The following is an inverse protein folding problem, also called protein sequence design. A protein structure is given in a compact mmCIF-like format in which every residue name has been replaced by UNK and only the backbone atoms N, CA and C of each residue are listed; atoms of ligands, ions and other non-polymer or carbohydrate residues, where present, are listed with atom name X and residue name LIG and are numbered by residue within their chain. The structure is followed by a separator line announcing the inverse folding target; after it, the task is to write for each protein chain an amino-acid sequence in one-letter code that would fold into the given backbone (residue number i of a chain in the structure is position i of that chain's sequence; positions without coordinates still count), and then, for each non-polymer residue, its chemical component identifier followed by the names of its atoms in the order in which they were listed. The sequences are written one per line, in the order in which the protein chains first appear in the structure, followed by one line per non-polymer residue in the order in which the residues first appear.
data_IF_168005531076
#
_entry.id   IF_168005531076
#
_cell.length_a   1.000
_cell.length_b   1.000
_cell.length_c   1.000
_cell.angle_alpha   90.00
_cell.angle_beta   90.00
_cell.angle_gamma   90.00
#
_symmetry.space_group_name_H-M   'P 1'
#
loop_
_entity.id
_entity.type
_entity.pdbx_description
1 polymer ?
#
# COMPACT_ATOMS: atom_id res chain seq x y z
N UNK A 1 -27.37 35.47 -84.27
CA UNK A 1 -26.21 34.87 -82.95
C UNK A 1 -26.45 35.39 -81.58
N UNK A 2 -26.28 36.85 -81.96
CA UNK A 2 -25.76 38.04 -80.74
C UNK A 2 -26.81 37.70 -79.49
N UNK A 3 -28.38 38.18 -79.90
CA UNK A 3 -29.15 36.96 -78.89
C UNK A 3 -29.07 36.01 -78.15
N UNK A 4 -28.87 35.32 -78.91
CA UNK A 4 -28.43 33.75 -77.93
C UNK A 4 -27.15 34.18 -77.16
N UNK A 5 -26.52 34.61 -77.67
CA UNK A 5 -24.85 34.68 -76.72
C UNK A 5 -25.67 35.92 -75.48
N UNK A 6 -25.77 37.21 -75.70
CA UNK A 6 -26.33 37.48 -74.86
C UNK A 6 -27.59 37.23 -73.73
N UNK A 7 -28.17 36.09 -73.65
CA UNK A 7 -29.07 35.45 -73.20
C UNK A 7 -27.92 34.37 -72.32
N UNK A 8 -27.01 33.74 -73.23
CA UNK A 8 -25.77 32.94 -72.09
C UNK A 8 -25.54 33.52 -71.17
N UNK A 9 -24.86 34.40 -71.67
CA UNK A 9 -24.29 35.44 -70.79
C UNK A 9 -24.63 35.81 -69.69
N UNK A 10 -26.47 36.03 -69.61
CA UNK A 10 -27.59 36.73 -68.38
C UNK A 10 -27.40 35.60 -67.74
N UNK A 11 -27.49 34.29 -67.84
CA UNK A 11 -28.03 32.92 -68.30
C UNK A 11 -26.78 32.79 -66.50
N UNK A 12 -25.72 32.59 -67.05
CA UNK A 12 -24.28 32.34 -66.44
C UNK A 12 -24.45 34.01 -65.38
N UNK A 13 -24.31 35.31 -65.72
CA UNK A 13 -24.45 35.61 -64.43
C UNK A 13 -25.57 35.79 -63.77
N UNK A 14 -26.89 35.28 -63.77
CA UNK A 14 -27.86 35.01 -63.07
C UNK A 14 -27.24 33.80 -61.71
N UNK A 15 -26.82 32.85 -62.79
CA UNK A 15 -26.23 31.41 -62.09
C UNK A 15 -25.34 31.48 -61.06
N UNK A 16 -24.15 32.75 -61.72
CA UNK A 16 -22.92 32.96 -60.70
C UNK A 16 -23.61 33.82 -59.29
N UNK A 17 -25.02 34.81 -59.57
CA UNK A 17 -25.00 35.35 -58.30
C UNK A 17 -26.02 34.28 -57.51
N UNK A 18 -26.90 33.26 -58.06
CA UNK A 18 -27.70 32.64 -57.16
C UNK A 18 -26.72 31.31 -56.64
N UNK A 19 -26.00 31.07 -56.95
CA UNK A 19 -24.63 30.52 -56.49
C UNK A 19 -23.88 31.23 -55.34
N UNK A 20 -23.84 32.45 -55.11
CA UNK A 20 -22.83 33.37 -54.30
C UNK A 20 -24.34 33.60 -52.90
N UNK A 21 -25.26 33.36 -53.02
CA UNK A 21 -26.45 33.67 -52.08
C UNK A 21 -26.34 32.64 -51.00
N UNK A 22 -26.59 31.35 -51.80
CA UNK A 22 -26.50 30.11 -50.97
C UNK A 22 -24.86 30.14 -49.59
N UNK A 23 -25.57 30.33 -48.58
CA UNK A 23 -24.27 29.89 -47.83
C UNK A 23 -24.29 28.96 -46.85
N UNK A 24 -23.87 28.45 -46.05
CA UNK A 24 -23.55 27.15 -45.62
C UNK A 24 -23.09 27.52 -43.98
N UNK A 25 -23.69 27.27 -42.76
CA UNK A 25 -22.78 27.93 -41.43
C UNK A 25 -22.63 26.34 -40.97
N UNK A 26 -21.27 26.11 -40.77
CA UNK A 26 -21.25 24.87 -39.88
C UNK A 26 -21.39 24.69 -38.30
N UNK A 27 -21.53 23.36 -37.94
CA UNK A 27 -21.69 23.50 -36.51
C UNK A 27 -20.47 23.89 -35.98
N UNK A 28 -21.29 24.37 -34.48
CA UNK A 28 -20.57 25.17 -33.59
C UNK A 28 -19.99 26.81 -34.20
N UNK A 29 -20.69 27.08 -34.74
CA UNK A 29 -20.39 28.65 -35.80
C UNK A 29 -21.68 29.34 -35.99
N UNK A 30 -21.43 30.64 -36.09
CA UNK A 30 -22.64 31.94 -35.88
C UNK A 30 -22.18 33.13 -37.16
N UNK A 31 -22.76 33.40 -37.74
CA UNK A 31 -22.58 34.21 -38.52
C UNK A 31 -23.13 35.86 -38.73
N UNK A 32 -22.75 36.82 -37.85
CA UNK A 32 -23.81 37.76 -38.20
C UNK A 32 -23.63 38.62 -38.87
N UNK A 33 -25.28 39.19 -39.76
CA UNK A 33 -25.22 39.73 -41.05
C UNK A 33 -25.42 40.93 -40.94
N UNK A 34 -25.47 41.64 -41.76
CA UNK A 34 -25.78 43.52 -41.78
C UNK A 34 -26.21 43.12 -42.63
N UNK A 35 -27.13 44.24 -42.55
CA UNK A 35 -27.89 45.14 -44.03
C UNK A 35 -27.67 46.38 -44.24
N UNK A 36 -26.86 46.70 -45.15
CA UNK A 36 -26.79 48.29 -45.31
C UNK A 36 -26.52 48.79 -44.27
N UNK A 37 -25.41 48.12 -43.52
CA UNK A 37 -24.47 48.80 -42.10
C UNK A 37 -25.41 48.31 -40.69
N UNK A 38 -26.51 48.28 -40.90
CA UNK A 38 -27.71 47.71 -39.57
C UNK A 38 -27.53 46.31 -39.08
N UNK A 39 -27.40 45.62 -37.99
CA UNK A 39 -27.73 44.10 -37.58
C UNK A 39 -28.90 44.00 -38.42
N UNK A 40 -28.97 42.71 -39.12
CA UNK A 40 -30.46 42.34 -39.53
C UNK A 40 -30.39 40.85 -38.91
N UNK A 41 -29.51 40.06 -38.66
CA UNK A 41 -29.85 38.70 -37.78
C UNK A 41 -28.38 38.33 -38.00
N UNK A 42 -28.47 37.38 -36.48
CA UNK A 42 -27.89 36.01 -36.60
C UNK A 42 -27.85 34.57 -37.34
N UNK A 43 -27.53 34.00 -37.82
CA UNK A 43 -27.42 33.17 -38.75
C UNK A 43 -26.63 32.12 -38.06
N UNK A 44 -27.40 30.71 -37.13
CA UNK A 44 -27.20 29.76 -36.57
C UNK A 44 -26.56 27.93 -37.74
N UNK A 45 -26.21 27.01 -37.32
CA UNK A 45 -25.91 26.41 -37.84
C UNK A 45 -26.88 26.05 -39.02
N UNK A 46 -26.71 25.68 -40.05
CA UNK A 46 -27.78 25.37 -41.18
C UNK A 46 -26.78 25.74 -42.59
N UNK A 47 -28.26 25.97 -43.87
CA UNK A 47 -28.43 26.42 -45.35
C UNK A 47 -29.13 28.12 -44.71
N UNK A 48 -28.54 29.20 -45.26
CA UNK A 48 -29.04 30.56 -44.96
C UNK A 48 -28.78 31.21 -46.65
N UNK A 49 -29.58 31.69 -47.03
CA UNK A 49 -30.11 32.45 -48.08
C UNK A 49 -29.22 33.81 -47.97
N UNK A 50 -28.53 34.90 -48.69
CA UNK A 50 -28.08 35.62 -48.88
C UNK A 50 -27.80 37.05 -49.92
N UNK A 51 -28.81 38.02 -49.41
CA UNK A 51 -29.31 39.19 -50.82
C UNK A 51 -27.70 39.52 -50.82
N UNK A 52 -27.29 39.32 -52.52
CA UNK A 52 -25.69 39.91 -53.07
C UNK A 52 -25.88 41.59 -52.87
N UNK A 53 -25.04 42.14 -52.62
CA UNK A 53 -24.82 43.37 -52.22
C UNK A 53 -25.37 44.31 -51.51
N UNK A 54 -26.30 43.58 -50.54
CA UNK A 54 -27.82 44.53 -49.72
C UNK A 54 -26.74 43.65 -48.44
N UNK A 55 -26.67 42.72 -47.86
CA UNK A 55 -26.41 41.51 -47.39
C UNK A 55 -24.40 41.62 -47.23
N UNK A 56 -23.81 41.85 -45.79
CA UNK A 56 -22.68 41.58 -45.49
C UNK A 56 -22.28 40.33 -44.40
N UNK A 57 -21.85 39.63 -44.30
CA UNK A 57 -20.91 38.99 -43.26
C UNK A 57 -20.22 40.07 -42.50
N UNK A 58 -20.87 40.00 -41.15
CA UNK A 58 -19.76 41.38 -40.28
C UNK A 58 -18.92 40.32 -39.45
N UNK A 59 -19.30 39.43 -38.82
CA UNK A 59 -18.36 38.41 -38.19
C UNK A 59 -18.68 37.15 -38.18
N UNK A 60 -17.50 36.35 -38.28
CA UNK A 60 -18.02 34.65 -38.20
C UNK A 60 -17.52 34.37 -36.77
N UNK A 61 -18.02 33.52 -36.12
CA UNK A 61 -17.90 33.85 -34.16
C UNK A 61 -18.07 31.99 -34.05
N UNK A 62 -16.81 31.44 -33.30
CA UNK A 62 -16.90 30.08 -33.00
C UNK A 62 -17.10 29.69 -31.73
N UNK A 63 -18.43 29.21 -31.76
CA UNK A 63 -18.99 28.93 -30.82
C UNK A 63 -18.64 28.28 -29.59
N UNK A 64 -17.08 27.20 -29.84
CA UNK A 64 -16.67 26.07 -29.28
C UNK A 64 -15.76 27.07 -28.14
N UNK A 65 -15.90 26.38 -26.71
CA UNK A 65 -14.85 26.56 -25.82
C UNK A 65 -13.19 27.41 -26.84
N UNK A 66 -12.78 28.35 -26.26
CA UNK A 66 -11.66 28.99 -26.96
C UNK A 66 -10.64 29.35 -25.81
N UNK A 67 -9.14 28.99 -25.77
CA UNK A 67 -8.51 29.06 -24.96
C UNK A 67 -7.13 30.22 -25.40
N UNK A 68 -7.22 31.29 -24.89
CA UNK A 68 -5.94 32.21 -25.03
C UNK A 68 -4.98 32.17 -23.59
N UNK A 69 -4.06 32.24 -24.04
CA UNK A 69 -2.79 32.37 -23.28
C UNK A 69 -2.44 33.84 -23.49
N UNK A 70 -2.66 34.61 -22.40
CA UNK A 70 -2.22 35.91 -21.53
C UNK A 70 -0.14 35.73 -21.37
N UNK A 71 0.57 36.98 -21.91
CA UNK A 71 1.91 37.29 -21.37
C UNK A 71 1.98 36.95 -19.91
N UNK A 72 2.93 37.40 -19.45
CA UNK A 72 3.24 37.11 -18.07
C UNK A 72 3.07 38.70 -17.64
N UNK A 73 2.22 39.34 -16.78
CA UNK A 73 1.94 40.43 -16.20
C UNK A 73 2.52 40.24 -14.98
N UNK A 74 3.22 41.86 -15.05
CA UNK A 74 3.92 42.32 -13.49
C UNK A 74 3.12 42.98 -12.62
N UNK A 75 2.99 41.94 -11.50
CA UNK A 75 2.09 42.54 -10.11
C UNK A 75 3.03 42.50 -9.09
N UNK A 76 2.33 43.19 -8.10
CA UNK A 76 2.76 43.51 -6.80
C UNK A 76 2.36 43.16 -5.44
N UNK A 77 2.28 42.35 -4.76
CA UNK A 77 1.48 41.58 -4.11
C UNK A 77 1.99 42.76 -2.78
N UNK A 78 1.04 42.34 -1.14
CA UNK A 78 0.74 43.43 -0.15
C UNK A 78 1.99 43.43 0.37
N UNK A 79 3.24 42.49 0.52
CA UNK A 79 4.41 42.19 0.88
C UNK A 79 5.28 43.20 0.12
N UNK A 80 4.61 43.92 -0.62
CA UNK A 80 6.07 44.50 -1.54
C UNK A 80 6.65 43.88 -2.76
N UNK A 81 6.45 42.80 -2.59
CA UNK A 81 7.15 41.64 -3.48
C UNK A 81 6.52 41.69 -4.96
N UNK A 82 7.54 42.14 -6.44
CA UNK A 82 7.11 42.40 -7.45
C UNK A 82 7.17 41.02 -8.56
N UNK A 83 6.47 40.24 -8.65
CA UNK A 83 6.28 38.79 -9.45
C UNK A 83 5.95 39.30 -11.22
N UNK A 84 6.06 37.85 -11.56
CA UNK A 84 5.83 37.80 -13.13
C UNK A 84 4.82 37.03 -12.88
N UNK A 85 3.29 36.85 -13.40
CA UNK A 85 2.03 36.35 -13.17
C UNK A 85 1.75 35.81 -14.87
N UNK A 86 1.74 34.30 -15.31
CA UNK A 86 0.99 34.03 -16.41
C UNK A 86 -0.11 33.91 -16.47
N UNK A 87 -1.48 34.23 -17.01
CA UNK A 87 -2.64 33.70 -17.37
C UNK A 87 -3.00 32.78 -18.22
N UNK A 88 -4.05 32.10 -17.82
CA UNK A 88 -5.10 31.17 -18.73
C UNK A 88 -6.07 31.51 -19.39
N UNK A 89 -7.05 31.93 -20.43
CA UNK A 89 -8.48 32.10 -19.92
C UNK A 89 -8.84 31.15 -20.95
N UNK A 90 -10.37 30.35 -20.76
CA UNK A 90 -10.87 29.26 -21.00
C UNK A 90 -12.45 30.30 -20.98
N UNK A 91 -12.44 30.80 -22.53
CA UNK A 91 -14.36 31.31 -22.96
C UNK A 91 -14.76 30.66 -23.58
N UNK A 92 -15.99 31.04 -24.14
CA UNK A 92 -16.79 30.64 -24.98
C UNK A 92 -17.89 31.86 -25.53
N UNK A 93 -18.03 32.43 -26.33
CA UNK A 93 -18.65 33.15 -27.02
C UNK A 93 -20.78 32.71 -26.75
N UNK A 94 -21.38 33.16 -25.88
CA UNK A 94 -22.40 32.59 -26.39
C UNK A 94 -23.78 33.36 -26.73
N UNK A 95 -23.46 35.21 -27.19
CA UNK A 95 -24.29 35.79 -28.07
C UNK A 95 -23.10 36.67 -28.99
N UNK A 96 -23.35 35.76 -30.38
CA UNK A 96 -22.46 36.34 -31.23
C UNK A 96 -22.89 37.56 -31.88
N UNK A 97 -23.79 38.13 -31.05
CA UNK A 97 -24.42 39.58 -31.61
C UNK A 97 -23.56 40.89 -30.78
N UNK A 98 -23.61 40.14 -29.33
CA UNK A 98 -23.09 41.24 -28.49
C UNK A 98 -21.31 41.09 -28.67
N UNK A 99 -21.11 39.62 -29.09
CA UNK A 99 -19.60 39.81 -29.52
C UNK A 99 -18.88 40.26 -30.61
N UNK A 100 -19.84 41.15 -31.46
CA UNK A 100 -19.77 41.47 -32.60
C UNK A 100 -19.44 42.99 -33.03
N UNK A 101 -20.30 43.22 -31.60
CA UNK A 101 -21.20 44.98 -31.27
C UNK A 101 -20.86 45.39 -30.26
N UNK A 102 -20.50 44.61 -29.01
CA UNK A 102 -20.37 45.04 -28.10
C UNK A 102 -18.91 45.51 -27.73
N UNK A 103 -17.81 45.22 -28.73
CA UNK A 103 -16.32 45.69 -27.72
C UNK A 103 -15.65 45.20 -28.79
N UNK A 104 -14.83 46.80 -29.34
CA UNK A 104 -14.33 46.59 -30.70
C UNK A 104 -13.29 45.31 -30.93
N UNK A 105 -12.65 45.06 -29.79
CA UNK A 105 -11.79 43.67 -29.78
C UNK A 105 -11.58 43.07 -28.43
N UNK A 106 -12.63 42.26 -28.56
CA UNK A 106 -12.62 41.44 -27.20
C UNK A 106 -11.79 40.70 -26.83
N UNK A 107 -10.49 40.59 -27.58
CA UNK A 107 -9.85 39.60 -26.87
C UNK A 107 -8.50 40.43 -26.12
N UNK A 108 -8.13 41.67 -26.26
CA UNK A 108 -7.36 42.27 -26.14
C UNK A 108 -8.58 43.04 -24.62
N UNK A 109 -9.79 43.40 -25.10
CA UNK A 109 -10.26 43.78 -23.50
C UNK A 109 -10.51 42.70 -22.87
N UNK A 110 -10.38 41.36 -22.58
CA UNK A 110 -10.08 40.62 -21.96
C UNK A 110 -8.63 40.35 -21.43
N UNK A 111 -7.91 40.58 -21.91
CA UNK A 111 -6.04 40.45 -21.44
C UNK A 111 -6.01 41.73 -20.19
N UNK A 112 -6.37 42.90 -20.87
CA UNK A 112 -6.56 44.16 -20.05
C UNK A 112 -7.34 43.83 -18.89
N UNK A 113 -8.64 43.55 -19.08
CA UNK A 113 -9.09 42.82 -17.50
C UNK A 113 -8.87 42.22 -16.63
N UNK A 114 -8.04 41.14 -17.53
CA UNK A 114 -7.52 40.11 -16.46
C UNK A 114 -6.29 40.51 -15.93
N UNK A 115 -5.54 41.20 -16.89
CA UNK A 115 -4.20 41.75 -16.16
C UNK A 115 -4.72 43.05 -14.69
N UNK A 116 -5.41 43.71 -14.91
CA UNK A 116 -5.81 44.07 -13.65
C UNK A 116 -6.64 44.03 -12.73
N UNK A 117 -7.16 43.11 -12.91
CA UNK A 117 -8.18 42.30 -12.01
C UNK A 117 -7.10 41.05 -11.60
N UNK A 118 -6.15 40.27 -11.92
CA UNK A 118 -5.15 39.82 -11.30
C UNK A 118 -4.35 40.58 -10.64
N UNK A 119 -4.06 42.29 -10.89
CA UNK A 119 -3.06 42.61 -10.49
C UNK A 119 -4.15 42.97 -8.59
N UNK A 120 -5.23 43.39 -8.69
CA UNK A 120 -5.98 44.14 -7.44
C UNK A 120 -6.28 42.65 -6.56
N UNK A 121 -6.25 41.23 -7.31
CA UNK A 121 -6.21 40.08 -6.48
C UNK A 121 -5.15 39.99 -5.98
N UNK A 122 -4.29 39.93 -6.38
CA UNK A 122 -2.70 39.99 -5.88
C UNK A 122 -2.25 40.76 -4.74
N UNK A 123 -2.18 41.85 -5.37
CA UNK A 123 -2.34 43.25 -3.97
C UNK A 123 -3.17 43.05 -3.11
N UNK A 124 -3.85 42.44 -2.60
CA UNK A 124 -4.41 42.06 -1.28
C UNK A 124 -3.43 40.77 -0.65
N UNK A 125 -3.03 40.34 -1.21
CA UNK A 125 -2.44 38.71 -1.01
C UNK A 125 -0.60 38.63 -0.45
N UNK A 126 -0.32 37.95 0.83
CA UNK A 126 0.82 37.84 0.62
C UNK A 126 1.88 36.91 -0.27
N UNK A 127 3.08 37.02 -0.84
CA UNK A 127 3.55 36.08 -1.52
C UNK A 127 3.40 34.86 -1.50
N UNK A 128 3.36 34.17 0.22
CA UNK A 128 3.15 33.02 0.35
C UNK A 128 1.87 32.14 0.04
N UNK A 129 0.88 33.34 0.29
CA UNK A 129 -0.46 33.41 0.53
C UNK A 129 -0.91 33.54 -1.22
N UNK A 130 0.07 33.98 -2.57
CA UNK A 130 0.30 33.75 -3.88
C UNK A 130 0.15 32.50 -4.47
N UNK A 131 1.74 31.89 -3.51
CA UNK A 131 1.72 30.80 -4.75
C UNK A 131 0.47 29.32 -3.75
N UNK A 132 0.45 29.34 -2.61
CA UNK A 132 -0.78 28.24 -2.14
C UNK A 132 -1.91 28.32 -2.30
N UNK A 133 -2.42 29.60 -2.75
CA UNK A 133 -4.11 29.72 -3.14
C UNK A 133 -4.69 29.91 -4.65
N UNK A 134 -3.96 29.16 -5.07
CA UNK A 134 -4.12 29.59 -6.51
C UNK A 134 -5.65 29.04 -6.92
N UNK A 135 -6.24 28.14 -6.47
CA UNK A 135 -7.50 27.97 -6.99
C UNK A 135 -8.21 28.94 -6.03
N UNK A 136 -8.28 29.54 -5.02
CA UNK A 136 -9.23 30.92 -5.00
C UNK A 136 -9.15 32.08 -5.48
N UNK A 137 -7.58 32.32 -6.16
CA UNK A 137 -7.37 32.99 -7.18
C UNK A 137 -7.93 32.95 -8.41
N UNK A 138 -7.95 31.79 -9.13
CA UNK A 138 -8.84 31.54 -10.59
C UNK A 138 -10.19 31.62 -10.13
N UNK A 139 -10.48 31.06 -9.15
CA UNK A 139 -12.08 30.80 -8.96
C UNK A 139 -12.66 32.38 -8.52
N UNK A 140 -11.54 33.58 -7.89
CA UNK A 140 -12.22 35.31 -7.97
C UNK A 140 -11.73 35.48 -9.29
N UNK A 141 -11.39 35.66 -9.81
CA UNK A 141 -10.94 36.08 -11.18
C UNK A 141 -11.64 35.19 -12.56
N UNK A 142 -12.08 34.19 -12.00
CA UNK A 142 -13.29 34.01 -13.10
C UNK A 142 -14.30 34.88 -12.35
N UNK A 143 -14.83 34.52 -11.71
CA UNK A 143 -15.66 35.31 -10.93
C UNK A 143 -16.03 36.65 -11.48
N UNK A 144 -15.05 37.32 -11.03
CA UNK A 144 -14.80 39.06 -11.51
C UNK A 144 -15.16 38.97 -13.31
N UNK A 145 -14.20 38.07 -13.56
CA UNK A 145 -13.70 38.48 -15.32
C UNK A 145 -15.42 38.00 -16.30
N UNK A 146 -16.41 36.55 -15.53
CA UNK A 146 -17.16 36.35 -16.10
C UNK A 146 -18.35 37.73 -15.74
N UNK A 147 -18.64 38.20 -14.67
CA UNK A 147 -19.45 39.67 -14.65
C UNK A 147 -19.39 40.47 -15.74
N UNK A 148 -17.83 40.45 -15.77
CA UNK A 148 -17.30 41.73 -16.80
C UNK A 148 -17.52 41.55 -18.35
N UNK A 149 -17.34 40.23 -18.46
CA UNK A 149 -17.58 40.12 -19.94
C UNK A 149 -18.94 39.89 -20.47
N UNK A 150 -19.87 39.42 -19.69
CA UNK A 150 -21.45 39.26 -19.83
C UNK A 150 -21.89 40.35 -20.93
N UNK A 151 -21.39 41.31 -20.83
CA UNK A 151 -22.06 42.23 -21.57
C UNK A 151 -21.30 42.38 -23.21
N UNK A 152 -20.40 41.65 -23.37
CA UNK A 152 -19.86 41.58 -24.71
C UNK A 152 -20.24 40.09 -25.32
N UNK A 153 -21.44 39.04 -24.63
CA UNK A 153 -21.56 37.85 -25.17
C UNK A 153 -20.22 37.02 -24.73
N UNK A 154 -19.74 36.93 -24.07
CA UNK A 154 -18.98 36.09 -24.07
C UNK A 154 -18.62 35.40 -22.18
N UNK A 155 -18.59 34.16 -21.96
CA UNK A 155 -18.83 33.73 -20.93
C UNK A 155 -17.39 33.00 -20.64
N UNK A 156 -16.76 33.60 -19.22
CA UNK A 156 -15.73 32.37 -18.94
C UNK A 156 -15.70 31.75 -18.18
N UNK A 157 -15.36 30.41 -18.64
CA UNK A 157 -15.56 29.20 -17.94
C UNK A 157 -14.19 29.15 -16.74
N UNK A 158 -13.42 29.26 -17.23
CA UNK A 158 -11.94 28.91 -16.05
C UNK A 158 -10.73 29.69 -16.47
N UNK A 159 -10.37 30.64 -15.21
CA UNK A 159 -9.65 31.16 -15.51
C UNK A 159 -8.02 30.24 -14.83
N UNK A 160 -6.82 30.06 -15.15
CA UNK A 160 -5.96 29.17 -14.68
C UNK A 160 -4.33 30.48 -14.51
N UNK A 161 -4.19 30.49 -13.23
CA UNK A 161 -2.58 30.97 -13.66
C UNK A 161 -1.78 29.57 -13.63
N UNK A 162 -0.87 30.23 -14.47
CA UNK A 162 -0.07 28.86 -15.07
C UNK A 162 1.14 29.05 -14.64
N UNK A 163 2.40 30.34 -14.83
CA UNK A 163 3.50 30.28 -13.87
C UNK A 163 3.55 32.01 -12.97
N UNK A 164 4.22 31.60 -11.86
CA UNK A 164 4.35 32.91 -11.07
C UNK A 164 5.67 32.65 -10.82
N UNK A 165 6.08 33.74 -11.88
CA UNK A 165 7.69 34.28 -11.17
C UNK A 165 8.18 35.28 -10.42
N UNK A 166 8.57 34.71 -8.92
CA UNK A 166 8.85 35.89 -7.88
C UNK A 166 10.34 36.59 -9.09
N UNK A 167 10.84 37.45 -7.91
CA UNK A 167 11.89 37.79 -8.30
C UNK A 167 12.93 36.71 -7.90
N UNK A 168 14.28 36.47 -8.89
CA UNK A 168 15.79 35.76 -8.18
C UNK A 168 16.08 35.51 -6.87
N UNK A 169 16.09 36.48 -6.64
CA UNK A 169 16.52 36.78 -5.15
C UNK A 169 15.63 36.33 -3.81
N UNK A 170 14.65 36.15 -4.24
CA UNK A 170 13.28 35.91 -3.56
C UNK A 170 13.03 34.57 -3.29
N UNK A 171 13.20 33.50 -4.90
CA UNK A 171 13.35 32.48 -5.37
C UNK A 171 14.93 31.47 -4.46
N UNK A 172 16.04 32.05 -4.57
CA UNK A 172 17.17 31.82 -3.80
C UNK A 172 16.86 32.01 -2.71
N UNK A 173 16.53 32.93 -1.84
CA UNK A 173 16.53 33.03 -0.85
C UNK A 173 15.03 31.83 -0.11
N UNK A 174 14.05 31.39 -0.66
CA UNK A 174 13.09 30.48 -0.89
C UNK A 174 13.56 29.13 -0.86
N UNK A 175 14.59 28.74 -1.70
CA UNK A 175 15.32 27.71 -1.94
C UNK A 175 15.92 27.01 -0.69
N UNK A 176 17.02 28.09 -0.20
CA UNK A 176 17.74 27.80 0.49
C UNK A 176 17.51 27.46 2.29
N UNK A 177 15.72 28.57 2.37
CA UNK A 177 14.69 28.45 3.39
C UNK A 177 14.51 26.96 3.32
N UNK A 178 13.59 26.51 2.04
CA UNK A 178 12.95 24.88 2.38
C UNK A 178 13.74 24.16 2.36
N UNK A 179 15.02 24.27 1.78
CA UNK A 179 16.57 23.20 2.26
C UNK A 179 16.51 23.08 3.52
N UNK A 180 17.04 23.98 4.78
CA UNK A 180 16.97 23.74 5.69
C UNK A 180 16.35 23.89 6.36
N UNK A 181 14.99 23.47 6.07
CA UNK A 181 13.84 22.93 6.59
C UNK A 181 13.61 21.33 6.24
N UNK A 182 13.77 21.35 5.11
CA UNK A 182 14.00 19.70 4.86
C UNK A 182 14.98 18.58 5.26
N UNK A 183 16.00 19.34 5.85
CA UNK A 183 16.79 18.85 6.52
C UNK A 183 16.98 18.65 7.68
N UNK A 184 16.35 19.69 8.33
CA UNK A 184 15.91 19.87 10.09
C UNK A 184 14.75 18.55 10.41
N UNK A 185 13.95 18.75 9.10
CA UNK A 185 12.43 17.48 8.88
C UNK A 185 13.61 16.33 8.98
N UNK A 186 14.04 16.21 8.09
CA UNK A 186 15.18 15.04 7.78
C UNK A 186 15.53 14.44 9.06
N UNK A 187 16.53 15.16 9.93
CA UNK A 187 17.36 14.94 11.09
C UNK A 187 16.45 14.61 11.88
N UNK A 188 15.39 15.00 12.21
CA UNK A 188 14.03 14.70 13.75
C UNK A 188 13.51 13.29 12.89
N UNK A 189 12.66 13.26 11.87
CA UNK A 189 12.61 12.03 11.37
C UNK A 189 13.50 10.72 11.70
N UNK A 190 15.17 10.73 11.35
CA UNK A 190 15.82 9.92 11.28
C UNK A 190 16.00 9.60 12.97
N UNK A 191 16.30 10.51 13.78
CA UNK A 191 16.50 10.40 14.94
C UNK A 191 15.06 9.83 15.67
N UNK A 192 13.88 10.18 15.58
CA UNK A 192 12.29 9.32 16.03
C UNK A 192 12.67 8.35 15.57
N UNK A 193 12.84 7.91 13.84
CA UNK A 193 13.04 6.60 13.60
C UNK A 193 14.09 5.54 14.10
N UNK A 194 15.41 6.08 14.91
CA UNK A 194 16.68 5.39 15.52
C UNK A 194 15.49 4.61 16.46
N UNK A 195 15.03 5.84 17.62
CA UNK A 195 14.69 5.86 18.92
C UNK A 195 13.27 4.67 18.58
N UNK A 196 12.86 4.43 17.92
CA UNK A 196 11.34 3.71 17.68
C UNK A 196 11.82 2.69 17.16
N UNK A 197 12.64 2.75 16.47
CA UNK A 197 13.42 1.22 16.40
C UNK A 197 14.28 0.76 17.35
N UNK A 198 15.05 1.48 18.14
CA UNK A 198 15.55 0.88 19.38
C UNK A 198 15.10 0.25 20.12
N UNK A 199 13.62 0.98 20.40
CA UNK A 199 13.14 0.43 21.40
C UNK A 199 12.39 -0.98 20.72
N UNK A 200 11.95 -1.02 19.76
CA UNK A 200 11.25 -2.22 19.27
C UNK A 200 11.92 -3.38 19.19
N UNK A 201 13.63 -3.08 18.51
CA UNK A 201 14.26 -4.14 18.91
C UNK A 201 14.74 -4.38 20.78
N UNK A 202 14.49 -3.35 21.74
CA UNK A 202 14.96 -3.98 22.98
C UNK A 202 13.30 -4.24 23.70
N UNK A 203 12.14 -4.34 23.03
CA UNK A 203 10.76 -5.03 23.57
C UNK A 203 11.06 -6.49 22.64
N UNK A 204 11.35 -6.47 21.58
CA UNK A 204 11.24 -7.63 21.06
C UNK A 204 12.76 -8.73 21.27
N UNK A 205 13.58 -8.06 22.06
CA UNK A 205 14.60 -9.36 22.46
C UNK A 205 13.83 -9.81 24.28
N UNK A 206 13.37 -8.26 24.57
CA UNK A 206 12.68 -8.93 26.16
C UNK A 206 11.78 -9.97 26.10
N UNK A 207 10.93 -9.67 24.76
CA UNK A 207 9.82 -10.63 24.64
C UNK A 207 10.19 -12.05 24.20
N UNK A 208 11.36 -12.28 23.73
CA UNK A 208 12.44 -13.02 23.14
C UNK A 208 12.83 -13.82 24.32
N UNK A 209 13.57 -13.59 25.10
CA UNK A 209 13.94 -14.19 26.46
C UNK A 209 12.70 -14.54 27.21
N UNK A 210 11.57 -13.79 27.79
CA UNK A 210 10.55 -14.46 28.16
C UNK A 210 10.22 -15.62 27.33
N UNK A 211 9.92 -15.78 26.54
CA UNK A 211 9.46 -16.97 25.72
C UNK A 211 10.26 -18.22 25.78
N UNK A 212 11.80 -17.73 26.15
CA UNK A 212 12.99 -18.85 26.20
C UNK A 212 12.45 -19.34 27.77
N UNK A 213 12.73 -18.67 28.61
CA UNK A 213 12.49 -19.02 30.17
C UNK A 213 11.14 -19.88 30.37
N UNK A 214 9.83 -19.28 29.50
CA UNK A 214 8.92 -19.91 29.80
C UNK A 214 9.00 -21.71 29.17
N UNK A 215 9.62 -21.46 27.43
CA UNK A 215 9.76 -22.91 26.99
C UNK A 215 10.86 -23.67 27.92
N UNK A 216 11.73 -23.36 28.37
CA UNK A 216 12.54 -24.05 29.04
C UNK A 216 11.82 -24.96 30.66
N UNK A 217 11.15 -23.60 31.38
CA UNK A 217 10.23 -23.99 32.47
C UNK A 217 9.27 -24.82 32.00
N UNK A 218 8.29 -24.81 30.92
CA UNK A 218 7.52 -25.65 30.52
C UNK A 218 8.48 -27.03 30.37
N UNK A 219 9.56 -27.04 29.28
CA UNK A 219 10.15 -28.23 29.43
C UNK A 219 10.95 -28.98 30.33
N UNK A 220 10.69 -28.44 31.32
CA UNK A 220 11.35 -28.75 32.91
C UNK A 220 10.63 -29.43 33.96
N UNK A 221 9.36 -29.04 33.76
CA UNK A 221 8.29 -29.51 34.07
C UNK A 221 7.95 -30.96 33.56
N UNK A 222 7.96 -31.28 32.02
CA UNK A 222 7.32 -32.21 31.42
C UNK A 222 8.31 -33.57 31.14
N UNK A 223 9.86 -32.79 31.39
CA UNK A 223 10.83 -33.85 31.81
C UNK A 223 10.49 -34.83 33.17
N UNK A 224 10.65 -33.48 34.21
CA UNK A 224 10.01 -34.44 35.72
C UNK A 224 8.74 -34.88 35.66
N UNK A 225 7.70 -34.87 34.85
CA UNK A 225 6.02 -35.67 34.73
C UNK A 225 6.66 -36.57 34.00
N UNK A 226 7.33 -36.44 33.09
CA UNK A 226 7.83 -37.76 32.32
C UNK A 226 8.73 -38.68 33.66
N UNK A 227 9.54 -38.40 34.03
CA UNK A 227 10.64 -38.63 34.33
C UNK A 227 9.54 -40.08 35.33
N UNK A 228 8.91 -38.82 36.22
CA UNK A 228 7.90 -39.60 37.92
C UNK A 228 6.96 -40.52 36.97
N UNK A 229 6.40 -40.15 35.40
CA UNK A 229 5.46 -41.20 35.57
C UNK A 229 6.33 -43.01 34.85
N UNK A 230 7.18 -42.59 34.16
CA UNK A 230 8.23 -43.90 33.98
C UNK A 230 8.91 -44.68 35.03
N UNK A 231 8.98 -43.57 36.29
CA UNK A 231 9.40 -44.41 37.16
C UNK A 231 8.34 -45.21 38.34
N UNK A 232 7.44 -44.45 38.05
CA UNK A 232 5.91 -45.49 38.31
C UNK A 232 5.78 -46.48 37.62
N UNK A 233 5.78 -46.59 36.61
CA UNK A 233 5.64 -47.32 35.46
C UNK A 233 6.81 -49.13 35.78
N UNK A 234 8.05 -48.42 36.08
CA UNK A 234 8.69 -49.27 36.19
C UNK A 234 8.50 -49.99 37.65
N UNK A 235 8.44 -49.27 38.76
CA UNK A 235 7.90 -49.65 40.01
C UNK A 235 6.72 -50.44 40.11
N UNK A 236 5.58 -50.23 39.40
CA UNK A 236 4.54 -50.28 39.16
C UNK A 236 4.86 -52.44 38.32
N UNK A 237 5.64 -52.30 37.14
CA UNK A 237 6.14 -53.46 36.82
C UNK A 237 7.25 -54.22 37.60
N UNK A 238 7.97 -54.09 37.92
CA UNK A 238 8.76 -54.64 39.11
C UNK A 238 8.05 -55.28 40.27
N UNK A 239 7.04 -54.40 40.80
CA UNK A 239 6.09 -55.02 42.22
C UNK A 239 4.88 -55.98 41.17
N UNK A 240 4.41 -55.80 39.76
CA UNK A 240 3.88 -57.16 39.38
C UNK A 240 4.85 -58.30 38.46
N UNK A 241 5.87 -58.22 38.52
CA UNK A 241 7.03 -59.20 38.14
C UNK A 241 7.52 -59.89 39.61
N UNK A 242 7.67 -59.25 40.64
CA UNK A 242 8.08 -59.99 42.15
C UNK A 242 6.85 -60.68 42.47
N UNK A 243 5.54 -60.12 42.48
CA UNK A 243 3.83 -60.99 42.82
C UNK A 243 3.87 -62.15 41.65
N UNK A 244 3.89 -62.05 40.56
CA UNK A 244 4.17 -62.93 39.47
C UNK A 244 5.55 -64.42 39.85
N UNK A 245 6.46 -63.72 40.55
CA UNK A 245 7.77 -64.61 40.91
C UNK A 245 7.23 -65.60 41.97
N UNK A 246 6.75 -64.55 43.12
CA UNK A 246 6.20 -65.13 44.38
C UNK A 246 4.70 -65.87 44.43
N UNK A 247 3.64 -65.84 43.30
CA UNK A 247 3.05 -66.80 43.07
C UNK A 247 3.46 -68.07 42.33
N UNK A 248 4.13 -67.78 41.37
CA UNK A 248 5.01 -69.21 40.99
C UNK A 248 5.92 -70.20 41.64
N UNK A 249 6.13 -69.07 42.61
CA UNK A 249 7.21 -69.99 43.54
C UNK A 249 6.16 -70.78 44.85
N UNK A 250 4.98 -70.21 45.11
CA UNK A 250 3.64 -70.81 45.94
C UNK A 250 3.27 -71.83 45.10
N UNK A 251 3.24 -71.87 44.24
CA UNK A 251 2.38 -72.80 43.42
C UNK A 251 3.31 -73.87 43.01
N UNK A 252 4.92 -73.91 43.05
CA UNK A 252 5.84 -74.69 42.70
C UNK A 252 5.97 -75.43 44.57
N UNK A 253 5.65 -74.54 45.22
CA UNK A 253 5.92 -75.94 46.84
C UNK A 253 4.93 -76.23 47.29
N UNK A 254 3.60 -75.96 46.43
CA UNK A 254 2.02 -76.94 46.69
C UNK A 254 1.98 -77.83 45.90
N UNK A 255 2.86 -77.92 44.42
CA UNK A 255 2.97 -79.14 43.93
C UNK A 255 3.77 -80.01 44.52
N UNK A 256 4.72 -79.34 44.71
CA UNK A 256 5.72 -80.08 45.83
C UNK A 256 5.13 -80.79 47.16
N UNK A 257 4.38 -80.56 47.63
CA UNK A 257 3.40 -81.00 49.12
C UNK A 257 2.53 -81.51 48.71
N UNK A 258 1.98 -81.57 47.69
CA UNK A 258 0.75 -82.31 46.91
C UNK A 258 1.76 -84.19 46.95
N UNK A 259 2.77 -83.71 45.93
CA UNK A 259 3.98 -84.68 45.08
C UNK A 259 4.27 -85.44 46.12
N UNK A 260 3.71 -85.18 47.67
CA UNK A 260 4.61 -85.95 48.46
C UNK A 260 5.90 -86.39 48.31
N UNK A 261 6.84 -85.47 47.98
CA UNK A 261 8.23 -86.67 47.46
C UNK A 261 9.22 -87.28 48.52
N UNK A 262 9.80 -88.30 48.01
CA UNK A 262 10.49 -89.30 49.18
C UNK A 262 11.67 -88.19 49.38
N UNK A 263 12.52 -88.75 50.53
CA UNK A 263 13.56 -88.30 51.28
C UNK A 263 14.64 -88.15 49.99
N UNK A 264 15.06 -88.98 49.04
CA UNK A 264 16.10 -88.74 48.25
C UNK A 264 15.62 -87.14 47.28
N UNK A 265 14.67 -87.00 47.08
CA UNK A 265 14.08 -85.58 46.00
C UNK A 265 14.59 -84.54 46.82
N UNK A 266 14.11 -84.60 48.49
CA UNK A 266 14.35 -83.48 48.94
C UNK A 266 15.87 -82.95 49.60
N UNK A 267 16.85 -84.00 49.02
CA UNK A 267 18.28 -83.74 49.19
C UNK A 267 18.32 -82.99 47.83
N UNK A 268 18.31 -83.61 46.60
CA UNK A 268 18.34 -83.02 45.43
C UNK A 268 18.51 -81.39 45.42
N UNK A 269 16.97 -80.96 46.21
CA UNK A 269 16.67 -80.16 46.16
C UNK A 269 17.22 -78.91 47.28
N UNK A 270 17.96 -79.20 47.80
CA UNK A 270 18.38 -78.96 49.04
C UNK A 270 20.21 -78.60 48.06
N UNK A 271 20.79 -79.54 47.52
CA UNK A 271 21.99 -79.53 47.15
C UNK A 271 21.43 -78.53 45.64
N UNK A 272 20.23 -78.52 44.85
CA UNK A 272 20.00 -77.45 44.16
C UNK A 272 19.93 -75.88 44.69
N UNK A 273 19.44 -75.93 45.86
CA UNK A 273 19.38 -74.54 46.49
C UNK A 273 20.07 -74.06 46.84
N UNK A 274 21.31 -74.96 47.71
CA UNK A 274 22.81 -74.41 47.80
C UNK A 274 23.45 -74.47 46.96
N UNK A 275 23.83 -75.37 45.80
CA UNK A 275 24.38 -74.24 44.01
C UNK A 275 24.10 -72.90 44.17
N UNK A 276 22.85 -72.80 44.14
CA UNK A 276 21.88 -71.81 43.46
C UNK A 276 22.34 -70.56 44.17
N UNK A 277 22.51 -71.21 46.17
CA UNK A 277 22.82 -69.92 46.76
C UNK A 277 24.63 -69.55 46.93
N UNK A 278 25.61 -70.67 46.23
CA UNK A 278 26.84 -70.78 46.01
C UNK A 278 27.26 -69.87 45.06
N UNK A 279 26.44 -69.76 44.03
CA UNK A 279 26.77 -68.96 42.92
C UNK A 279 26.71 -67.18 43.50
N UNK A 280 25.87 -67.00 44.10
CA UNK A 280 26.38 -65.62 44.63
C UNK A 280 27.26 -64.66 44.87
N UNK A 281 27.20 -63.52 44.38
CA UNK A 281 28.44 -63.03 45.05
C UNK A 281 28.40 -62.29 46.17
N UNK A 282 28.44 -63.48 47.10
CA UNK A 282 28.64 -63.38 48.49
C UNK A 282 29.74 -63.73 48.98
N UNK A 283 30.67 -62.90 49.52
CA UNK A 283 32.23 -63.62 50.18
C UNK A 283 32.31 -64.93 51.22
N UNK A 284 30.89 -64.75 51.57
CA UNK A 284 31.03 -65.44 52.81
C UNK A 284 29.91 -66.16 52.63
N UNK A 285 30.22 -67.71 53.27
CA UNK A 285 28.88 -68.74 53.14
C UNK A 285 28.49 -69.61 54.72
N UNK A 286 27.85 -69.09 55.32
CA UNK A 286 27.69 -69.86 56.35
C UNK A 286 26.91 -71.65 56.07
N UNK A 287 27.31 -72.68 56.31
CA UNK A 287 26.99 -73.63 56.08
C UNK A 287 26.19 -74.35 57.12
N UNK A 288 25.33 -74.49 57.11
CA UNK A 288 25.07 -75.64 58.74
C UNK A 288 25.51 -76.59 58.29
N UNK A 289 25.93 -76.97 59.23
CA UNK A 289 26.46 -78.50 60.29
C UNK A 289 25.62 -79.67 59.89
N UNK A 290 24.40 -80.00 59.11
CA UNK A 290 23.76 -80.78 58.58
C UNK A 290 24.51 -80.85 57.32
N UNK A 291 24.55 -80.06 56.40
CA UNK A 291 24.92 -80.03 55.25
C UNK A 291 26.54 -80.20 54.64
N UNK A 292 27.51 -80.17 56.35
CA UNK A 292 28.45 -79.70 55.72
C UNK A 292 29.26 -81.49 55.37
N UNK A 293 28.43 -82.59 55.47
CA UNK A 293 28.86 -83.79 55.07
C UNK A 293 29.15 -84.39 54.05
N UNK A 294 28.06 -83.29 52.94
CA UNK A 294 27.78 -83.48 51.34
C UNK A 294 28.58 -82.53 50.78
N UNK A 295 28.64 -81.69 51.70
CA UNK A 295 29.37 -80.11 50.51
C UNK A 295 31.33 -80.75 50.75
N UNK A 296 31.49 -81.91 51.93
CA UNK A 296 32.81 -82.47 51.62
C UNK A 296 32.84 -83.36 50.59
N UNK A 297 31.97 -84.18 50.51
CA UNK A 297 32.20 -85.25 49.30
C UNK A 297 31.90 -84.56 47.66
N UNK A 298 31.26 -83.67 47.57
CA UNK A 298 31.32 -82.96 46.25
C UNK A 298 32.68 -81.74 46.44
N UNK A 299 33.08 -81.61 46.99
CA UNK A 299 34.61 -80.98 46.66
C UNK A 299 35.67 -81.81 46.58
N UNK A 300 35.78 -83.16 47.29
CA UNK A 300 36.83 -84.00 47.27
C UNK A 300 36.41 -85.24 45.54
N UNK A 301 35.04 -84.75 45.07
CA UNK A 301 34.76 -85.52 43.55
C UNK A 301 34.99 -84.26 42.60
N UNK A 302 35.20 -83.09 42.91
CA UNK A 302 35.19 -81.84 42.05
C UNK A 302 36.96 -81.66 42.08
N UNK A 303 37.62 -82.26 43.34
CA UNK A 303 39.19 -81.97 43.33
C UNK A 303 40.02 -83.24 42.67
N UNK A 304 38.61 -84.40 42.43
CA UNK A 304 39.74 -85.68 41.67
C UNK A 304 38.99 -85.28 40.28
N UNK A 305 38.24 -84.49 39.93
CA UNK A 305 37.70 -84.27 38.95
C UNK A 305 38.52 -83.12 38.30
N UNK A 306 39.12 -82.38 38.74
CA UNK A 306 40.37 -80.98 38.41
C UNK A 306 41.99 -81.98 38.41
N UNK A 307 42.05 -82.86 39.12
CA UNK A 307 43.43 -83.95 38.90
C UNK A 307 43.71 -84.78 37.46
N UNK A 308 42.43 -84.64 36.76
CA UNK A 308 42.12 -85.88 35.96
C UNK A 308 42.23 -84.63 34.14
N UNK A 309 42.36 -83.34 34.54
CA UNK A 309 42.43 -82.52 33.18
C UNK A 309 44.07 -82.01 33.11
N UNK A 310 44.91 -82.33 34.04
CA UNK A 310 46.22 -82.06 33.80
C UNK A 310 46.99 -83.14 33.93
N UNK A 311 46.66 -84.08 33.27
CA UNK A 311 47.59 -85.00 32.53
C UNK A 311 47.15 -84.99 31.30
#
# INVERSE_FOLDING_TARGET
MEGLIALAVLLVIVLIVLVNCIKIVPQAHAMVIERLGGYLTTWSVGLHLKVPFIDRIAKKVILKEQVVDFPPQPVITKDNVTMQIDTVVYFQITDPKLYAYGVENPIMAIENLTATTLRNIIGDLELDETLTSRETINTKMRATLDVATDPWGIKVNRVELKNIIPPKAIQDAMEKQMKAERERREAILRAEGETESTILVAEGNKESVILDAEAEKQAAILRAEAKKEATIQEAAGQAEAILKIQQANADGLRMLKEANPDNAVLQIKSLEAFAKAADGKATKIIIPSEIQGIAGLTKSIAEIAADKIEK
#
